data_IF_108121808494
#
_entry.id   IF_108121808494
#
_cell.length_a   1.000
_cell.length_b   1.000
_cell.length_c   1.000
_cell.angle_alpha   90.00
_cell.angle_beta   90.00
_cell.angle_gamma   90.00
#
_symmetry.space_group_name_H-M   'P 1'
#
loop_
_entity.id
_entity.type
_entity.pdbx_description
1 polymer ?
#
# COMPACT_ATOMS: atom_id res chain seq x y z
N UNK A 1 -68.54 4.43 24.04
CA UNK A 1 -67.10 3.61 24.27
C UNK A 1 -65.98 4.39 23.06
N UNK A 2 -65.81 5.53 23.07
CA UNK A 2 -64.80 6.06 22.00
C UNK A 2 -63.46 5.05 22.43
N UNK A 3 -62.95 4.43 21.76
CA UNK A 3 -61.23 3.77 20.98
C UNK A 3 -60.46 4.79 20.49
N UNK A 4 -60.24 6.28 21.41
CA UNK A 4 -59.38 7.05 20.85
C UNK A 4 -58.12 6.22 20.28
N UNK A 5 -58.14 5.73 19.41
CA UNK A 5 -56.99 5.13 19.14
C UNK A 5 -55.61 6.29 18.99
N UNK A 6 -54.58 5.83 19.86
CA UNK A 6 -53.13 6.78 19.98
C UNK A 6 -52.47 6.54 18.90
N UNK A 7 -53.04 7.75 18.21
CA UNK A 7 -52.92 7.60 16.64
C UNK A 7 -51.17 8.82 17.05
N UNK A 8 -51.48 9.63 17.81
CA UNK A 8 -50.85 10.50 18.31
C UNK A 8 -49.14 10.09 19.17
N UNK A 9 -49.22 9.08 19.98
CA UNK A 9 -48.30 8.33 20.43
C UNK A 9 -47.21 7.44 19.13
N UNK A 10 -48.31 6.98 18.40
CA UNK A 10 -47.55 6.17 17.22
C UNK A 10 -46.72 7.01 16.19
N UNK A 11 -47.65 7.93 15.97
CA UNK A 11 -46.73 8.34 15.04
C UNK A 11 -45.67 9.85 15.50
N UNK A 12 -46.01 9.93 16.63
CA UNK A 12 -44.82 10.71 17.64
C UNK A 12 -43.50 10.10 17.63
N UNK A 13 -43.83 8.30 18.16
CA UNK A 13 -42.81 6.88 17.78
C UNK A 13 -41.93 7.32 16.87
N UNK A 14 -43.25 6.73 15.51
CA UNK A 14 -42.29 6.91 14.35
C UNK A 14 -41.49 8.00 13.38
N UNK A 15 -42.13 9.15 13.82
CA UNK A 15 -41.32 10.47 13.30
C UNK A 15 -40.31 10.36 14.55
N UNK A 16 -40.24 10.28 15.87
CA UNK A 16 -39.02 10.13 16.39
C UNK A 16 -37.88 8.82 15.94
N UNK A 17 -38.31 7.93 15.68
CA UNK A 17 -37.62 6.93 15.13
C UNK A 17 -36.96 7.04 14.37
N UNK A 18 -37.35 7.69 13.02
CA UNK A 18 -36.67 8.14 11.65
C UNK A 18 -35.95 9.56 11.95
N UNK A 19 -36.17 10.45 12.92
CA UNK A 19 -35.25 11.22 13.33
C UNK A 19 -34.21 10.69 13.99
N UNK A 20 -33.99 10.03 14.76
CA UNK A 20 -33.49 8.85 15.43
C UNK A 20 -32.06 8.43 14.57
N UNK A 21 -32.64 7.87 13.51
CA UNK A 21 -31.78 7.52 12.50
C UNK A 21 -30.89 8.49 11.41
N UNK A 22 -31.46 9.09 11.05
CA UNK A 22 -31.06 10.19 10.54
C UNK A 22 -29.98 11.22 11.20
N UNK A 23 -30.10 11.17 12.21
CA UNK A 23 -29.13 11.96 13.19
C UNK A 23 -27.88 10.75 13.33
N UNK A 24 -28.12 9.65 13.22
CA UNK A 24 -27.18 8.43 13.43
C UNK A 24 -26.19 8.39 12.38
N UNK A 25 -27.41 8.35 11.15
CA UNK A 25 -26.51 8.54 9.55
C UNK A 25 -25.76 9.27 9.54
N UNK A 26 -25.68 10.67 9.92
CA UNK A 26 -25.34 11.98 9.72
C UNK A 26 -24.09 11.95 10.31
N UNK A 27 -24.40 11.41 11.67
CA UNK A 27 -23.08 11.43 12.84
C UNK A 27 -21.78 10.52 12.18
N UNK A 28 -22.46 9.52 11.47
CA UNK A 28 -21.78 8.30 11.26
C UNK A 28 -21.25 9.12 10.11
N UNK A 29 -21.68 9.37 9.61
CA UNK A 29 -20.74 10.07 8.09
C UNK A 29 -19.73 11.36 8.19
N UNK A 30 -20.24 12.42 9.52
CA UNK A 30 -19.15 13.25 10.35
C UNK A 30 -18.09 12.48 11.06
N UNK A 31 -18.05 11.28 11.53
CA UNK A 31 -16.97 10.71 12.00
C UNK A 31 -15.86 10.14 10.96
N UNK A 32 -17.19 9.74 9.33
CA UNK A 32 -15.86 9.01 8.75
C UNK A 32 -15.29 10.26 8.05
N UNK A 33 -15.76 11.05 8.06
CA UNK A 33 -14.97 12.57 7.13
C UNK A 33 -13.66 13.11 8.30
N UNK A 34 -14.39 12.85 9.16
CA UNK A 34 -13.17 13.65 10.75
C UNK A 34 -11.82 12.36 10.82
N UNK A 35 -12.43 10.61 10.24
CA UNK A 35 -10.86 10.00 10.34
C UNK A 35 -10.47 9.85 9.49
N UNK A 36 -10.90 10.36 7.88
CA UNK A 36 -10.03 10.36 6.09
C UNK A 36 -8.97 11.20 6.28
N UNK A 37 -8.56 11.97 7.47
CA UNK A 37 -7.43 13.09 7.39
C UNK A 37 -6.35 11.96 8.26
N UNK A 38 -6.57 11.66 9.01
CA UNK A 38 -5.95 10.27 9.96
C UNK A 38 -5.23 9.35 8.98
N UNK A 39 -6.29 8.58 8.75
CA UNK A 39 -5.91 7.23 7.76
C UNK A 39 -5.25 8.30 6.51
N UNK A 40 -5.55 8.74 5.65
CA UNK A 40 -4.83 9.82 4.86
C UNK A 40 -3.38 10.08 4.92
N UNK A 41 -3.04 10.29 6.28
CA UNK A 41 -1.87 10.56 6.59
C UNK A 41 -1.05 9.01 6.78
N UNK A 42 -1.58 8.33 7.75
CA UNK A 42 -1.05 6.55 7.89
C UNK A 42 -0.95 6.39 6.78
N UNK A 43 -1.20 6.16 5.48
CA UNK A 43 -1.71 5.89 4.07
C UNK A 43 0.10 6.48 3.52
N UNK A 44 -0.17 8.41 3.75
CA UNK A 44 1.37 8.58 3.07
C UNK A 44 2.40 8.31 3.77
N UNK A 45 2.50 7.76 4.92
CA UNK A 45 3.36 8.01 5.87
C UNK A 45 4.09 6.68 5.45
N UNK A 46 3.51 5.00 5.22
CA UNK A 46 3.87 3.96 5.20
C UNK A 46 4.44 3.79 3.50
N UNK A 47 3.33 4.66 2.64
CA UNK A 47 3.79 4.79 1.44
C UNK A 47 5.22 5.17 1.14
N UNK A 48 5.71 6.70 1.66
CA UNK A 48 6.87 7.15 1.78
C UNK A 48 8.29 6.07 2.32
N UNK A 49 7.49 5.43 3.38
CA UNK A 49 8.78 4.49 3.60
C UNK A 49 8.99 3.08 2.96
N UNK A 50 8.02 2.55 1.80
CA UNK A 50 7.78 1.90 1.00
C UNK A 50 9.02 2.69 -0.07
N UNK A 51 8.41 3.78 -0.24
CA UNK A 51 9.17 4.49 -1.62
C UNK A 51 10.17 4.59 -1.62
N UNK A 52 10.70 5.31 -0.01
CA UNK A 52 12.17 5.10 0.28
C UNK A 52 12.98 4.27 -0.11
N UNK A 53 12.50 2.55 0.39
CA UNK A 53 13.17 2.24 0.62
C UNK A 53 13.43 1.14 -1.17
N UNK A 54 12.42 1.99 -1.92
CA UNK A 54 12.76 1.08 -3.15
C UNK A 54 13.68 1.79 -3.80
N UNK A 55 13.68 3.37 -3.77
CA UNK A 55 14.37 4.01 -4.23
C UNK A 55 15.85 3.99 -3.97
N UNK A 56 16.11 3.54 -2.74
CA UNK A 56 17.62 3.62 -1.99
C UNK A 56 17.89 2.32 -2.81
N UNK A 57 17.44 1.18 -2.47
CA UNK A 57 17.63 0.21 -3.47
C UNK A 57 18.17 -0.06 -4.65
N UNK A 58 17.09 0.78 -5.79
CA UNK A 58 17.39 1.04 -6.97
C UNK A 58 18.97 1.76 -7.10
N UNK A 59 19.28 2.80 -5.89
CA UNK A 59 20.75 3.18 -5.78
C UNK A 59 21.86 2.67 -5.64
N UNK A 60 21.36 1.64 -4.54
CA UNK A 60 22.13 0.54 -4.19
C UNK A 60 22.77 -0.08 -5.11
N UNK A 61 22.08 -0.61 -6.71
CA UNK A 61 22.18 -1.55 -7.34
C UNK A 61 23.31 -0.78 -8.58
N UNK A 62 22.43 0.38 -8.85
CA UNK A 62 23.37 1.33 -9.89
C UNK A 62 24.24 1.06 -9.41
N UNK A 63 24.79 1.40 -8.21
CA UNK A 63 26.12 2.08 -7.68
C UNK A 63 27.05 0.80 -7.49
N UNK A 64 26.32 -0.61 -7.71
CA UNK A 64 27.45 -1.87 -8.05
C UNK A 64 28.25 -2.24 -9.18
N UNK A 65 29.03 -1.53 -9.41
CA UNK A 65 30.32 -1.44 -10.22
C UNK A 65 30.70 -3.51 -10.90
N UNK A 66 30.66 -4.11 -9.81
CA UNK A 66 30.94 -5.27 -9.71
C UNK A 66 30.30 -6.48 -10.78
N UNK A 67 30.80 -6.95 -11.56
CA UNK A 67 30.64 -8.10 -12.46
C UNK A 67 30.07 -9.46 -12.46
N UNK A 68 30.15 -9.62 -10.40
CA UNK A 68 29.44 -10.35 -10.18
C UNK A 68 27.73 -10.49 -9.47
N UNK A 69 27.22 -11.57 -9.79
CA UNK A 69 25.91 -12.09 -9.54
C UNK A 69 26.07 -11.85 -7.90
N UNK A 70 26.69 -12.64 -6.92
CA UNK A 70 27.01 -12.64 -5.89
C UNK A 70 25.87 -11.76 -4.60
N UNK A 71 26.87 -10.53 -4.79
CA UNK A 71 26.95 -9.55 -4.10
C UNK A 71 24.99 -8.60 -4.50
N UNK A 72 25.06 -9.03 -5.82
CA UNK A 72 23.62 -8.32 -6.24
C UNK A 72 22.34 -9.38 -5.42
N UNK A 73 22.63 -10.71 -5.60
CA UNK A 73 21.60 -11.54 -5.01
C UNK A 73 21.39 -11.13 -3.47
N UNK A 74 22.53 -11.07 -2.93
CA UNK A 74 22.17 -11.00 -1.11
C UNK A 74 22.30 -9.56 -0.91
N UNK A 75 21.82 -8.64 -1.58
CA UNK A 75 21.28 -7.10 -1.41
C UNK A 75 19.61 -7.54 -1.99
N UNK A 76 19.02 -7.83 -3.03
CA UNK A 76 17.86 -8.40 -3.08
C UNK A 76 17.56 -9.49 -2.01
N UNK A 77 18.33 -10.05 -1.75
CA UNK A 77 17.61 -10.81 0.04
C UNK A 77 17.44 -9.93 1.42
N UNK A 78 18.50 -9.20 1.33
CA UNK A 78 18.37 -7.99 2.34
C UNK A 78 17.26 -7.11 2.40
N UNK A 79 17.00 -6.67 1.18
CA UNK A 79 15.68 -5.96 0.44
C UNK A 79 14.91 -6.08 0.72
N UNK A 80 14.55 -7.74 0.15
CA UNK A 80 13.26 -8.75 0.42
C UNK A 80 12.95 -8.19 1.63
N UNK A 81 13.48 -8.77 2.95
CA UNK A 81 13.55 -8.91 3.72
C UNK A 81 12.84 -7.16 4.63
N UNK A 82 13.61 -6.67 3.99
CA UNK A 82 12.65 -4.96 4.70
C UNK A 82 11.76 -4.72 4.20
N UNK A 83 11.47 -5.06 2.81
CA UNK A 83 10.35 -5.43 2.33
C UNK A 83 8.65 -6.28 3.18
N UNK A 84 9.32 -7.21 3.48
CA UNK A 84 8.35 -8.17 4.71
C UNK A 84 8.39 -7.52 5.56
N UNK A 85 9.36 -6.78 6.62
CA UNK A 85 9.10 -5.42 7.72
C UNK A 85 8.33 -5.13 7.51
N UNK A 86 7.86 -4.03 6.51
CA UNK A 86 6.91 -3.22 6.03
C UNK A 86 5.44 -3.71 5.99
N UNK A 87 5.22 -5.03 5.63
CA UNK A 87 4.16 -6.05 5.64
C UNK A 87 2.74 -5.46 6.44
N UNK A 88 2.85 -5.97 7.53
CA UNK A 88 2.14 -6.15 8.54
C UNK A 88 1.67 -4.12 8.71
N UNK A 89 2.47 -3.30 8.62
CA UNK A 89 1.93 -2.05 8.17
C UNK A 89 1.22 -1.87 7.67
N UNK A 90 1.50 -2.12 6.23
CA UNK A 90 0.67 -2.59 4.58
C UNK A 90 -0.96 -2.62 5.02
N UNK A 91 -0.62 -3.76 6.02
CA UNK A 91 -1.99 -4.46 5.76
C UNK A 91 -2.97 -3.68 6.38
N UNK A 92 -2.38 -3.11 7.67
CA UNK A 92 -3.48 -1.87 8.69
C UNK A 92 -3.35 -1.17 7.75
N UNK A 93 -2.96 -0.40 6.62
CA UNK A 93 -3.20 1.05 6.31
C UNK A 93 -3.55 0.78 4.75
N UNK A 94 -2.87 0.12 3.61
CA UNK A 94 -3.74 0.17 2.42
C UNK A 94 -3.19 -1.18 1.42
N UNK A 95 -4.53 -1.98 0.84
CA UNK A 95 -4.21 -3.32 0.06
C UNK A 95 -3.48 -2.66 -1.16
N UNK A 96 -3.24 -1.61 -1.90
CA UNK A 96 -2.53 -0.95 -2.86
C UNK A 96 -1.22 -1.13 -1.89
N UNK A 97 -0.56 -1.04 -0.71
CA UNK A 97 0.57 -1.28 -0.76
C UNK A 97 0.94 -2.66 -0.51
N UNK A 98 0.22 -3.48 -0.09
CA UNK A 98 0.57 -5.01 0.05
C UNK A 98 0.54 -5.53 -1.48
N UNK A 99 -0.32 -5.42 -2.26
CA UNK A 99 -0.08 -5.40 -3.27
C UNK A 99 1.13 -5.37 -4.35
N UNK A 100 1.61 -3.82 -3.75
CA UNK A 100 2.88 -3.30 -4.39
C UNK A 100 4.00 -4.38 -4.03
N UNK A 101 4.19 -4.61 -2.42
CA UNK A 101 5.61 -5.44 -1.66
C UNK A 101 5.01 -6.59 -2.60
N UNK A 102 3.92 -7.32 -2.29
CA UNK A 102 4.52 -8.54 -3.15
C UNK A 102 4.29 -9.05 -4.47
N UNK A 103 4.08 -8.13 -4.99
CA UNK A 103 4.72 -8.06 -6.51
C UNK A 103 6.28 -7.74 -6.42
N UNK A 104 6.48 -7.02 -6.22
CA UNK A 104 8.10 -6.44 -5.95
C UNK A 104 8.76 -7.80 -5.51
N UNK A 105 8.42 -8.30 -4.68
CA UNK A 105 9.31 -9.09 -3.74
C UNK A 105 9.17 -10.48 -4.77
N UNK A 106 8.09 -10.83 -5.84
CA UNK A 106 7.86 -11.81 -6.59
C UNK A 106 8.17 -11.60 -7.80
N UNK A 107 9.04 -10.50 -7.96
CA UNK A 107 9.19 -10.21 -9.38
C UNK A 107 10.80 -10.23 -9.38
N UNK A 108 11.17 -10.05 -8.11
CA UNK A 108 12.70 -9.96 -7.77
C UNK A 108 13.18 -11.46 -7.39
N UNK A 109 12.14 -12.19 -7.40
CA UNK A 109 12.22 -13.46 -6.72
C UNK A 109 12.76 -14.36 -8.25
N UNK A 110 11.57 -13.55 -8.74
CA UNK A 110 11.64 -14.93 -10.54
C UNK A 110 12.75 -14.30 -11.34
N UNK A 111 13.03 -13.13 -11.26
CA UNK A 111 14.26 -12.47 -11.99
C UNK A 111 15.46 -13.34 -11.39
N UNK A 112 15.88 -13.22 -10.05
CA UNK A 112 16.62 -13.85 -9.75
C UNK A 112 16.82 -15.24 -9.41
N UNK A 113 15.84 -15.73 -9.82
CA UNK A 113 15.77 -17.05 -10.12
C UNK A 113 15.82 -17.76 -11.50
N UNK A 114 15.42 -16.72 -12.91
CA UNK A 114 15.98 -16.62 -14.01
C UNK A 114 17.29 -16.59 -14.57
N UNK A 115 18.28 -15.96 -13.72
CA UNK A 115 19.73 -15.15 -13.70
C UNK A 115 20.33 -16.18 -13.12
N UNK A 116 20.12 -17.05 -11.85
CA UNK A 116 20.84 -18.07 -11.07
C UNK A 116 21.20 -19.28 -11.99
N UNK A 117 20.52 -19.37 -13.13
CA UNK A 117 20.61 -20.78 -13.63
C UNK A 117 21.20 -20.04 -15.09
N UNK A 118 21.66 -19.14 -15.38
CA UNK A 118 22.40 -18.77 -16.68
C UNK A 118 23.80 -18.48 -16.31
N UNK A 119 24.09 -19.31 -17.21
CA UNK A 119 25.86 -19.86 -17.08
C UNK A 119 26.84 -18.62 -17.84
N UNK A 120 26.54 -17.63 -18.64
CA UNK A 120 27.25 -16.23 -18.89
C UNK A 120 27.04 -15.06 -17.88
N UNK A 121 28.24 -15.22 -17.64
CA UNK A 121 28.64 -14.00 -17.27
C UNK A 121 28.59 -12.28 -17.71
N UNK A 122 28.16 -12.45 -18.87
CA UNK A 122 27.98 -10.75 -19.86
C UNK A 122 26.61 -10.52 -19.38
N UNK A 123 25.78 -11.03 -19.02
CA UNK A 123 24.44 -10.75 -18.74
C UNK A 123 24.05 -10.50 -17.78
N UNK A 124 24.81 -10.09 -16.72
CA UNK A 124 24.83 -8.64 -15.79
C UNK A 124 24.20 -7.60 -15.73
N UNK A 125 24.78 -6.71 -16.92
CA UNK A 125 24.13 -5.44 -16.79
C UNK A 125 22.82 -5.95 -17.64
N UNK A 126 22.50 -7.04 -18.11
CA UNK A 126 20.73 -6.91 -18.36
C UNK A 126 19.83 -7.38 -17.12
N UNK A 127 20.75 -8.32 -16.66
CA UNK A 127 20.13 -8.22 -15.04
C UNK A 127 19.85 -7.18 -14.36
N UNK A 128 20.97 -6.21 -13.71
CA UNK A 128 20.72 -5.20 -13.42
C UNK A 128 19.49 -3.75 -14.37
N UNK A 129 19.28 -4.49 -15.29
CA UNK A 129 18.20 -3.53 -15.90
C UNK A 129 16.78 -3.83 -15.85
N UNK A 130 16.88 -5.13 -15.52
CA UNK A 130 15.85 -5.50 -15.35
C UNK A 130 15.36 -5.35 -14.20
N UNK A 131 15.78 -5.56 -13.20
CA UNK A 131 15.56 -4.84 -11.54
C UNK A 131 15.46 -3.68 -11.85
N UNK A 132 16.04 -2.83 -12.32
CA UNK A 132 15.41 -1.25 -12.66
C UNK A 132 14.77 -0.96 -12.79
N UNK A 133 14.34 -1.40 -13.88
CA UNK A 133 12.81 -1.58 -14.70
C UNK A 133 11.72 -1.84 -13.51
N UNK A 134 11.96 -3.08 -13.36
CA UNK A 134 10.87 -3.26 -11.75
C UNK A 134 10.56 -2.74 -10.32
N UNK A 135 11.88 -2.29 -10.06
CA UNK A 135 11.56 -1.11 -9.19
C UNK A 135 11.54 0.54 -9.30
N UNK A 136 11.59 1.58 -10.78
CA UNK A 136 11.22 1.90 -11.54
C UNK A 136 9.50 2.31 -11.49
N UNK A 137 8.90 0.78 -12.25
CA UNK A 137 7.64 0.63 -12.43
C UNK A 137 7.00 0.48 -11.18
N UNK A 138 7.19 -0.13 -10.04
CA UNK A 138 6.67 -0.19 -8.68
C UNK A 138 6.34 0.97 -7.87
N UNK A 139 7.81 1.98 -7.71
CA UNK A 139 8.17 3.20 -7.77
C UNK A 139 7.20 4.52 -7.64
N UNK A 140 6.82 3.74 -9.36
CA UNK A 140 5.62 4.98 -9.53
C UNK A 140 3.87 4.89 -9.39
N UNK A 141 4.13 3.40 -8.99
CA UNK A 141 2.89 2.78 -8.29
C UNK A 141 2.90 3.55 -7.00
N UNK A 142 3.68 3.61 -6.25
CA UNK A 142 4.21 4.29 -4.23
C UNK A 142 4.03 5.24 -4.74
N UNK A 143 4.47 6.50 -5.52
CA UNK A 143 4.63 7.99 -6.05
C UNK A 143 3.20 8.13 -5.61
N UNK A 144 2.03 7.01 -7.08
CA UNK A 144 0.74 7.55 -6.78
C UNK A 144 -0.21 7.34 -5.61
N UNK A 145 0.32 6.41 -4.97
CA UNK A 145 -0.33 5.99 -3.63
C UNK A 145 -0.25 7.28 -2.70
N UNK A 146 0.78 7.95 -2.74
CA UNK A 146 1.70 8.96 -1.93
C UNK A 146 0.59 9.99 -2.22
N UNK A 147 0.25 10.57 -3.82
CA UNK A 147 0.15 11.78 -4.17
C UNK A 147 -1.69 11.48 -3.78
N UNK A 148 -2.32 10.53 -3.98
CA UNK A 148 -3.67 10.51 -3.65
C UNK A 148 -3.76 10.54 -2.17
N UNK A 149 -2.62 10.08 -1.03
CA UNK A 149 -2.96 10.31 0.44
C UNK A 149 -2.85 11.46 0.79
N UNK A 150 -2.08 12.23 -0.18
CA UNK A 150 -1.44 13.73 -0.12
C UNK A 150 -2.46 14.52 0.22
N UNK A 151 -3.13 14.31 -1.12
CA UNK A 151 -4.67 15.61 -1.11
C UNK A 151 -3.95 16.29 -1.88
N UNK A 152 -4.69 16.61 -3.30
CA UNK A 152 -4.85 17.65 -3.54
C UNK A 152 -6.07 18.77 -2.80
#
# INVERSE_FOLDING_TARGET
>A
MSIGFDLGGFMGGIIGTLGAYWVARYTIKKQREAERPKQRKTVYVCASRVGDALYNFSWEIVLMENTEYGPLFEKMIQFRGKLLEMLPEAIETDDRLVVLIERVRTELFKLGNHYSKIENRNDYGKFLKDVSNILDKEFRVCKSIMTQAKGT
#
